data_IF_729970122153
#
_entry.id   IF_729970122153
#
_cell.length_a   1.000
_cell.length_b   1.000
_cell.length_c   1.000
_cell.angle_alpha   90.00
_cell.angle_beta   90.00
_cell.angle_gamma   90.00
#
_symmetry.space_group_name_H-M   'P 1'
#
loop_
_entity.id
_entity.type
_entity.pdbx_description
1 polymer ?
#
# COMPACT_ATOMS: atom_id res chain seq x y z
N UNK A 1 -16.80 -8.67 -7.72
CA UNK A 1 -15.53 -8.83 -7.91
C UNK A 1 -15.28 -7.60 -6.57
N UNK A 2 -14.06 -8.18 -5.73
CA UNK A 2 -13.84 -7.27 -4.70
C UNK A 2 -13.44 -5.91 -4.95
N UNK A 3 -13.61 -5.04 -4.38
CA UNK A 3 -12.96 -3.76 -4.71
C UNK A 3 -11.73 -3.33 -4.05
N UNK A 4 -10.58 -2.65 -5.18
CA UNK A 4 -9.64 -2.70 -4.99
C UNK A 4 -8.86 -2.35 -3.33
N UNK A 5 -9.37 -1.51 -3.06
CA UNK A 5 -9.11 -1.60 -1.30
C UNK A 5 -9.78 -3.29 -0.59
N UNK A 6 -10.40 -3.30 -0.93
CA UNK A 6 -10.96 -5.05 0.05
C UNK A 6 -9.40 -5.77 -0.43
N UNK A 7 -8.93 -5.58 -1.51
CA UNK A 7 -7.99 -6.45 -2.52
C UNK A 7 -6.55 -5.70 -1.33
N UNK A 8 -6.21 -5.16 -1.34
CA UNK A 8 -5.44 -4.15 -0.52
C UNK A 8 -4.85 -4.35 1.14
N UNK A 9 -6.41 -4.39 1.68
CA UNK A 9 -7.01 -4.82 3.43
C UNK A 9 -6.40 -6.27 3.61
N UNK A 10 -6.90 -6.74 2.46
CA UNK A 10 -7.07 -8.12 2.61
C UNK A 10 -5.39 -8.68 2.21
N UNK A 11 -4.21 -7.90 1.84
CA UNK A 11 -3.15 -8.60 1.83
C UNK A 11 -2.37 -8.08 3.15
N UNK A 12 -2.57 -7.02 3.04
CA UNK A 12 -2.32 -6.03 4.57
C UNK A 12 -2.18 -6.92 5.98
N UNK A 13 -4.02 -7.59 6.23
CA UNK A 13 -4.39 -8.11 7.49
C UNK A 13 -2.88 -9.35 8.17
N UNK A 14 -2.35 -9.99 7.01
CA UNK A 14 -1.20 -10.75 7.52
C UNK A 14 0.12 -10.26 7.72
N UNK A 15 0.51 -9.00 7.34
CA UNK A 15 1.56 -8.53 7.08
C UNK A 15 1.51 -7.62 8.41
N UNK A 16 0.42 -6.99 9.40
CA UNK A 16 0.31 -6.39 10.14
C UNK A 16 -0.08 -7.07 11.36
N UNK A 17 0.27 -8.30 11.32
CA UNK A 17 0.12 -9.47 12.37
C UNK A 17 1.32 -9.15 13.57
N UNK A 18 0.99 -8.83 14.77
CA UNK A 18 1.57 -8.28 15.75
C UNK A 18 2.04 -7.03 15.74
N UNK A 19 1.47 -5.92 15.21
CA UNK A 19 1.44 -4.76 15.02
C UNK A 19 0.89 -4.63 15.98
N UNK A 20 1.15 -2.96 16.27
CA UNK A 20 -0.48 -1.96 17.63
C UNK A 20 -1.52 -1.75 16.54
N UNK A 21 -2.53 -1.72 17.60
CA UNK A 21 -3.48 -1.51 16.39
C UNK A 21 -3.76 -0.04 15.87
N UNK A 22 -3.12 0.94 16.54
CA UNK A 22 -2.82 2.48 15.79
C UNK A 22 -2.27 1.62 14.62
N UNK A 23 -1.48 0.99 14.33
CA UNK A 23 -0.40 1.17 13.22
C UNK A 23 -1.36 0.25 12.26
N UNK A 24 -2.11 -0.96 12.60
CA UNK A 24 -3.07 -1.47 12.01
C UNK A 24 -4.28 -0.46 11.21
N UNK A 25 -4.78 0.72 11.88
CA UNK A 25 -5.96 1.38 11.67
C UNK A 25 -5.31 2.35 11.24
N UNK A 26 -4.12 2.53 11.38
CA UNK A 26 -3.55 3.60 10.18
C UNK A 26 -3.25 3.26 8.68
N UNK A 27 -3.33 1.58 8.59
CA UNK A 27 -3.06 0.72 7.47
C UNK A 27 -4.13 0.69 6.57
N UNK A 28 -5.25 0.59 7.58
CA UNK A 28 -6.77 0.46 6.88
C UNK A 28 -6.81 1.74 6.62
N UNK A 29 -7.07 3.13 7.18
CA UNK A 29 -7.21 4.58 6.87
C UNK A 29 -6.29 4.78 5.25
N UNK A 30 -5.06 4.45 5.53
CA UNK A 30 -4.38 4.70 4.20
C UNK A 30 -4.66 4.24 2.84
N UNK A 31 -4.75 2.77 2.83
CA UNK A 31 -5.26 1.37 1.98
C UNK A 31 -6.83 2.02 1.84
N UNK A 32 -7.67 2.85 1.96
CA UNK A 32 -9.04 3.42 2.20
C UNK A 32 -8.43 4.93 1.22
N UNK A 33 -7.32 5.40 1.58
CA UNK A 33 -7.23 6.66 0.49
C UNK A 33 -6.76 6.59 -0.62
N UNK A 34 -5.64 5.47 -0.27
CA UNK A 34 -4.65 5.14 -1.46
C UNK A 34 -5.89 4.69 -3.02
N UNK A 35 -6.61 3.88 -2.63
CA UNK A 35 -7.67 3.13 -3.37
C UNK A 35 -8.46 4.03 -3.91
N UNK A 36 -8.56 5.54 -3.53
CA UNK A 36 -9.75 6.11 -3.81
C UNK A 36 -8.69 7.02 -4.61
N UNK A 37 -7.86 7.60 -4.02
CA UNK A 37 -6.96 8.68 -4.68
C UNK A 37 -6.10 8.16 -5.82
N UNK A 38 -5.97 6.87 -6.03
CA UNK A 38 -5.35 6.50 -6.87
C UNK A 38 -5.76 5.73 -8.08
N UNK A 39 -7.28 5.30 -7.59
CA UNK A 39 -8.23 4.73 -8.05
C UNK A 39 -7.88 3.90 -9.39
N UNK A 40 -7.10 4.93 -10.70
CA UNK A 40 -6.68 4.65 -12.20
C UNK A 40 -5.59 4.63 -12.06
N UNK A 41 -4.25 4.78 -11.33
CA UNK A 41 -3.33 4.50 -11.51
C UNK A 41 -2.59 3.59 -10.66
N UNK A 42 -2.87 2.73 -9.62
CA UNK A 42 -2.81 1.34 -9.07
C UNK A 42 -2.90 0.49 -9.43
N UNK A 43 -3.61 0.27 -10.41
CA UNK A 43 -4.50 -0.76 -11.30
C UNK A 43 -3.37 -1.55 -12.58
N UNK A 44 -3.23 0.14 -13.01
CA UNK A 44 -1.76 0.32 -14.04
C UNK A 44 -0.63 -0.16 -14.09
N UNK A 45 -0.41 0.20 -12.86
CA UNK A 45 1.30 -0.48 -12.06
C UNK A 45 1.24 -1.50 -11.31
N UNK A 46 0.26 -2.44 -11.47
CA UNK A 46 -0.06 -3.26 -10.61
C UNK A 46 0.03 -4.60 -12.16
N UNK A 47 -0.59 -4.15 -13.34
CA UNK A 47 -0.62 -4.26 -14.52
C UNK A 47 0.86 -4.74 -15.29
N UNK A 48 1.32 -3.36 -15.56
CA UNK A 48 2.67 -2.98 -15.52
C UNK A 48 3.64 -4.23 -15.01
N UNK A 49 3.53 -4.25 -13.48
CA UNK A 49 4.40 -5.19 -13.00
C UNK A 49 4.14 -6.43 -13.62
N UNK A 50 2.83 -7.26 -13.49
CA UNK A 50 2.43 -8.19 -13.70
C UNK A 50 2.77 -8.62 -14.72
N UNK A 51 2.51 -7.80 -16.03
CA UNK A 51 3.58 -8.09 -17.57
C UNK A 51 4.61 -7.90 -17.58
N UNK A 52 5.46 -7.33 -16.76
CA UNK A 52 6.80 -7.66 -16.66
C UNK A 52 7.15 -6.19 -17.61
N UNK A 53 6.42 -5.27 -17.87
CA UNK A 53 6.91 -3.67 -18.85
C UNK A 53 7.34 -2.92 -17.26
N UNK A 54 7.22 -3.37 -16.21
CA UNK A 54 8.11 -2.83 -15.04
C UNK A 54 8.47 -3.98 -13.99
N UNK A 55 10.21 -3.62 -13.54
CA UNK A 55 10.60 -5.19 -12.53
C UNK A 55 10.25 -4.44 -11.33
N UNK A 56 10.28 -5.25 -10.16
CA UNK A 56 9.61 -4.64 -8.81
C UNK A 56 10.78 -3.73 -8.50
N UNK A 57 11.93 -3.39 -8.70
CA UNK A 57 12.36 -2.02 -8.30
C UNK A 57 11.35 -0.97 -9.05
N UNK A 58 11.76 -0.78 -10.00
CA UNK A 58 10.59 0.43 -10.55
C UNK A 58 9.77 0.79 -9.79
N UNK A 59 8.82 -0.44 -9.85
CA UNK A 59 7.28 -0.40 -9.04
C UNK A 59 7.55 0.07 -7.55
N UNK A 60 8.41 -0.81 -6.23
CA UNK A 60 8.71 0.13 -5.36
C UNK A 60 9.44 1.50 -5.38
N UNK A 61 10.39 1.70 -6.23
CA UNK A 61 10.67 3.07 -6.20
C UNK A 61 9.45 3.98 -6.56
N UNK A 62 8.16 3.43 -7.80
CA UNK A 62 6.78 4.49 -7.72
C UNK A 62 6.34 4.19 -6.85
N UNK A 63 5.99 3.43 -5.82
CA UNK A 63 5.06 3.17 -4.61
C UNK A 63 5.71 3.91 -3.35
N UNK A 64 7.11 3.98 -3.23
CA UNK A 64 7.67 4.70 -2.51
C UNK A 64 7.80 5.95 -2.85
N UNK A 65 7.99 6.34 -4.00
CA UNK A 65 7.73 8.28 -4.08
C UNK A 65 6.05 8.82 -3.89
N UNK A 66 4.93 7.99 -4.44
CA UNK A 66 3.90 8.20 -3.80
C UNK A 66 3.49 8.21 -2.87
N UNK A 67 3.72 7.11 -1.89
CA UNK A 67 3.73 7.22 -0.19
C UNK A 67 4.16 8.49 0.52
N UNK A 68 5.64 8.70 -0.27
CA UNK A 68 6.25 9.89 0.38
C UNK A 68 5.61 11.40 0.28
N UNK A 69 5.09 11.55 -0.63
CA UNK A 69 4.16 12.40 -0.86
C UNK A 69 3.02 12.36 -0.17
N UNK A 70 2.71 11.55 0.41
CA UNK A 70 1.13 11.12 1.48
C UNK A 70 1.67 11.03 2.67
N UNK A 71 3.00 11.41 3.20
CA UNK A 71 3.45 11.18 4.26
C UNK A 71 2.80 12.10 5.73
N UNK A 72 3.20 13.48 4.96
CA UNK A 72 2.61 14.19 5.82
C UNK A 72 1.39 13.97 6.13
N UNK A 73 -0.12 13.44 5.55
CA UNK A 73 -1.14 13.45 5.34
C UNK A 73 -1.21 12.05 6.66
N UNK A 74 -0.77 11.06 6.05
CA UNK A 74 -0.31 9.63 6.96
C UNK A 74 -0.29 9.80 8.45
N UNK A 75 0.93 10.68 8.67
CA UNK A 75 1.69 10.65 9.82
C UNK A 75 0.77 11.73 10.80
N UNK A 76 0.26 13.03 10.23
CA UNK A 76 -0.71 13.82 10.79
C UNK A 76 -1.74 13.10 11.42
N UNK A 77 -2.76 12.66 10.46
CA UNK A 77 -4.12 11.93 10.93
C UNK A 77 -4.29 10.62 11.23
N UNK A 78 -3.09 9.77 11.50
CA UNK A 78 -3.31 8.73 12.27
C UNK A 78 -2.03 9.06 13.21
N UNK A 79 -1.07 9.85 13.18
CA UNK A 79 -0.33 10.53 14.72
C UNK A 79 0.82 9.51 14.80
N UNK A 80 1.19 9.00 13.92
CA UNK A 80 2.57 8.10 13.59
C UNK A 80 3.79 8.87 13.77
N UNK A 81 4.22 8.12 14.91
CA UNK A 81 5.92 8.44 14.60
C UNK A 81 6.35 8.25 13.44
N UNK A 82 7.89 8.19 13.08
CA UNK A 82 8.18 8.47 12.16
C UNK A 82 8.85 6.94 11.15
N UNK A 83 9.58 6.31 12.13
CA UNK A 83 9.62 4.81 12.23
C UNK A 83 8.50 4.13 12.00
N UNK A 84 7.27 4.63 12.65
CA UNK A 84 5.39 3.57 12.33
C UNK A 84 5.31 3.97 11.01
N UNK A 85 5.73 5.46 10.19
CA UNK A 85 5.53 5.39 9.19
C UNK A 85 6.00 3.99 8.06
N UNK A 86 7.35 4.52 8.53
CA UNK A 86 8.30 3.61 7.27
C UNK A 86 8.04 1.87 7.36
N UNK A 87 7.77 1.30 8.38
CA UNK A 87 6.87 0.07 8.82
C UNK A 87 5.85 0.11 8.17
N UNK A 88 4.71 1.00 8.08
CA UNK A 88 3.37 0.79 7.46
C UNK A 88 3.74 0.70 5.99
N UNK A 89 4.79 1.78 5.25
CA UNK A 89 5.03 1.82 3.75
C UNK A 89 5.75 0.64 3.66
N UNK A 90 6.34 0.08 3.90
CA UNK A 90 7.07 -1.22 3.66
C UNK A 90 5.83 -2.29 3.51
N UNK A 91 4.99 -2.37 4.68
CA UNK A 91 3.81 -3.37 4.55
C UNK A 91 2.63 -3.13 3.38
N UNK A 92 2.32 -2.08 3.13
CA UNK A 92 1.56 -1.31 1.86
C UNK A 92 2.29 -1.58 0.38
N UNK A 93 3.76 -1.59 0.13
CA UNK A 93 3.98 -1.97 -0.85
C UNK A 93 4.33 -3.59 -1.44
N UNK A 94 4.53 -4.07 -0.06
CA UNK A 94 4.58 -5.81 -0.44
C UNK A 94 2.82 -6.46 -0.34
N UNK A 95 1.90 -6.04 0.26
CA UNK A 95 0.58 -6.27 -0.01
C UNK A 95 0.28 -5.89 -1.96
N UNK A 96 0.83 -4.60 -2.28
CA UNK A 96 0.45 -4.58 -3.75
C UNK A 96 1.25 -5.10 -5.01
N UNK A 97 2.80 -5.51 -4.29
CA UNK A 97 3.51 -6.30 -4.84
C UNK A 97 2.83 -8.00 -4.95
N UNK A 98 2.39 -8.29 -4.03
CA UNK A 98 1.66 -9.56 -3.33
C UNK A 98 0.68 -9.76 -4.59
N UNK A 99 -0.60 -8.35 -4.25
CA UNK A 99 -1.82 -8.60 -5.28
C UNK A 99 -1.74 -8.44 -7.33
N UNK A 100 -0.13 -8.07 -7.06
CA UNK A 100 0.02 -7.86 -8.98
C UNK A 100 0.39 -9.55 -9.06
N UNK A 101 0.63 -10.34 -8.30
CA UNK A 101 1.08 -11.63 -8.53
C UNK A 101 0.44 -12.81 -8.64
N UNK A 102 -0.49 -12.64 -7.07
CA UNK A 102 -1.43 -13.27 -6.46
C UNK A 102 -3.19 -13.66 -7.53
N UNK A 103 -2.58 -12.56 -8.12
CA UNK A 103 -4.71 -12.71 -9.34
C UNK A 103 -4.30 -13.78 -10.40
N UNK A 104 -3.36 -15.23 -10.14
CA UNK A 104 -3.63 -16.39 -10.93
C UNK A 104 -4.76 -17.43 -10.57
#
# INVERSE_FOLDING_TARGET
MANLEDQIINELKPLLTGFPSKIKNAAIDLAHHYATTHATDIPKYLDALRSGHINKSDFDHLMKGQIALEKGYVITASALTISEFEHLRVAIVSALINLAFKAL
#
